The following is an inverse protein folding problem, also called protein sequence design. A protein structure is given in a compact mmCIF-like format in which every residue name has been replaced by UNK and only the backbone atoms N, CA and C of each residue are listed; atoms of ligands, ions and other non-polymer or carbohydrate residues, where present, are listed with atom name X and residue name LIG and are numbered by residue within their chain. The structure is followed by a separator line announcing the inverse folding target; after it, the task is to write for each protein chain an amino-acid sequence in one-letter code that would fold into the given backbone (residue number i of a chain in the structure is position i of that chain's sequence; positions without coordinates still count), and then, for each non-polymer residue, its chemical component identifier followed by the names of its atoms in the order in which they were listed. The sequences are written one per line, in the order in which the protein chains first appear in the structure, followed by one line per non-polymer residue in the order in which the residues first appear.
data_IF_215187187608
#
_entry.id   IF_215187187608
#
_cell.length_a   1.000
_cell.length_b   1.000
_cell.length_c   1.000
_cell.angle_alpha   90.00
_cell.angle_beta   90.00
_cell.angle_gamma   90.00
#
_symmetry.space_group_name_H-M   'P 1'
#
loop_
_entity.id
_entity.type
_entity.pdbx_description
1 polymer ?
#
# COMPACT_ATOMS: atom_id res chain seq x y z
N UNK A 1 11.07 18.78 -14.17
CA UNK A 1 9.79 19.14 -15.12
C UNK A 1 9.19 20.52 -14.30
N UNK A 2 8.50 21.57 -15.76
CA UNK A 2 7.90 22.42 -15.02
C UNK A 2 6.65 21.99 -14.40
N UNK A 3 5.99 22.79 -13.79
CA UNK A 3 4.79 22.93 -12.71
C UNK A 3 3.52 22.18 -13.92
N UNK A 4 3.28 23.25 -14.86
CA UNK A 4 2.40 23.00 -16.08
C UNK A 4 2.18 21.76 -16.54
N UNK A 5 3.77 21.23 -16.88
CA UNK A 5 3.91 19.92 -17.70
C UNK A 5 3.89 18.38 -16.54
N UNK A 6 4.16 19.25 -15.35
CA UNK A 6 3.56 18.15 -14.16
C UNK A 6 1.91 17.51 -14.09
N UNK A 7 1.22 18.35 -13.81
CA UNK A 7 -0.28 18.41 -13.96
C UNK A 7 -0.67 17.94 -14.88
N UNK A 8 -0.50 18.26 -16.22
CA UNK A 8 -0.95 17.68 -17.41
C UNK A 8 -0.49 16.17 -17.47
N UNK A 9 1.11 15.45 -17.13
CA UNK A 9 0.67 14.46 -17.06
C UNK A 9 -0.02 13.55 -16.28
N UNK A 10 -0.12 14.03 -14.80
CA UNK A 10 -0.71 13.60 -13.89
C UNK A 10 -2.62 13.44 -13.99
N UNK A 11 -2.85 14.51 -14.62
CA UNK A 11 -4.18 14.50 -15.39
C UNK A 11 -4.26 13.49 -16.08
N UNK A 12 -3.45 12.95 -17.13
CA UNK A 12 -3.29 12.26 -17.88
C UNK A 12 -3.38 10.72 -17.43
N UNK A 13 -2.36 10.50 -16.47
CA UNK A 13 -2.44 9.30 -15.73
C UNK A 13 -3.15 8.77 -14.75
N UNK A 14 -3.96 10.12 -14.21
CA UNK A 14 -5.91 9.62 -13.44
C UNK A 14 -6.48 9.51 -14.54
N UNK A 15 -6.50 9.96 -15.66
CA UNK A 15 -8.07 9.89 -16.73
C UNK A 15 -7.55 8.37 -17.44
N UNK A 16 -6.41 7.57 -17.17
CA UNK A 16 -5.87 6.27 -17.95
C UNK A 16 -6.13 5.36 -16.96
N UNK A 17 -6.32 5.80 -15.50
CA UNK A 17 -6.24 4.81 -14.64
C UNK A 17 -4.79 4.56 -13.96
N UNK A 18 -3.85 5.38 -14.29
CA UNK A 18 -2.29 4.14 -14.32
C UNK A 18 -1.72 4.68 -13.40
N UNK A 19 -2.42 3.84 -11.68
CA UNK A 19 -1.33 4.21 -10.97
C UNK A 19 0.29 4.36 -10.54
N UNK A 20 1.08 2.93 -11.50
CA UNK A 20 1.95 2.95 -11.95
C UNK A 20 2.81 4.10 -12.44
N UNK A 21 2.02 5.09 -13.45
CA UNK A 21 2.49 6.32 -13.45
C UNK A 21 2.70 7.58 -12.38
N UNK A 22 1.37 7.39 -11.54
CA UNK A 22 1.09 8.51 -10.72
C UNK A 22 1.97 7.77 -9.90
N UNK A 23 2.36 7.27 -9.25
CA UNK A 23 4.01 6.62 -8.40
C UNK A 23 5.38 7.31 -9.00
N UNK A 24 5.00 7.25 -10.45
CA UNK A 24 6.74 8.23 -11.17
C UNK A 24 6.78 9.19 -10.99
N UNK A 25 5.94 10.18 -10.87
CA UNK A 25 5.39 11.27 -10.74
C UNK A 25 5.59 12.25 -9.56
N UNK A 26 5.64 10.75 -8.22
CA UNK A 26 5.37 11.35 -6.79
C UNK A 26 6.15 12.11 -6.59
N UNK A 27 8.07 12.18 -6.13
CA UNK A 27 8.38 12.78 -5.90
C UNK A 27 8.99 13.76 -6.25
N UNK A 28 8.29 14.47 -7.90
CA UNK A 28 7.72 15.98 -8.43
C UNK A 28 6.96 16.22 -7.59
N UNK A 29 5.58 15.71 -7.33
CA UNK A 29 4.70 15.64 -6.74
C UNK A 29 4.87 16.55 -5.43
N UNK A 30 5.66 15.66 -4.95
CA UNK A 30 6.12 16.17 -3.45
C UNK A 30 7.09 17.20 -3.18
N UNK A 31 8.06 17.53 -4.07
CA UNK A 31 8.91 18.68 -4.63
C UNK A 31 8.25 19.81 -4.22
N UNK A 32 7.08 19.70 -5.27
CA UNK A 32 5.95 21.07 -6.09
C UNK A 32 4.88 21.86 -5.85
N UNK A 33 4.39 20.20 -4.87
CA UNK A 33 2.87 20.80 -4.83
C UNK A 33 2.40 21.26 -3.21
N UNK A 34 1.61 21.96 -2.88
CA UNK A 34 1.37 22.14 -1.15
C UNK A 34 1.02 20.93 -0.99
N UNK A 35 0.79 20.74 0.19
CA UNK A 35 0.30 19.94 1.46
C UNK A 35 -1.06 19.25 0.71
N UNK A 36 -2.32 20.25 0.53
CA UNK A 36 -3.98 19.87 0.55
C UNK A 36 -3.84 19.48 -0.83
N UNK A 37 -3.03 20.00 -2.10
CA UNK A 37 -3.17 19.59 -3.61
C UNK A 37 -2.15 18.29 -3.19
N UNK A 38 -1.59 17.75 -2.30
CA UNK A 38 -0.45 16.46 -2.21
C UNK A 38 -1.83 15.67 -1.81
N UNK A 39 -1.96 16.21 -0.66
CA UNK A 39 -3.22 14.69 -0.08
C UNK A 39 -4.09 14.80 -1.13
N UNK A 40 -5.02 15.77 -2.59
CA UNK A 40 -5.18 15.15 -3.33
C UNK A 40 -4.92 14.25 -4.08
N UNK A 41 -3.53 14.72 -4.60
CA UNK A 41 -2.98 13.85 -5.24
C UNK A 41 -3.27 12.25 -5.12
N UNK A 42 -2.89 12.00 -4.04
CA UNK A 42 -2.75 10.72 -2.99
C UNK A 42 -3.94 9.86 -2.74
N UNK A 43 -5.30 10.69 -2.33
CA UNK A 43 -6.72 10.69 -2.41
C UNK A 43 -7.07 9.64 -3.68
N UNK A 44 -6.34 10.94 -4.77
CA UNK A 44 -6.70 9.86 -6.01
C UNK A 44 -6.04 8.35 -6.46
N UNK A 45 -4.95 8.35 -6.25
CA UNK A 45 -4.42 7.00 -6.57
C UNK A 45 -5.10 6.36 -5.63
N UNK A 46 -5.52 6.05 -4.26
CA UNK A 46 -6.50 5.46 -3.52
C UNK A 46 -7.53 5.20 -3.81
N UNK A 47 -8.01 6.24 -4.22
CA UNK A 47 -9.79 6.14 -5.28
C UNK A 47 -9.47 4.86 -6.56
N UNK A 48 -8.33 5.16 -7.41
CA UNK A 48 -7.87 3.94 -8.61
C UNK A 48 -7.37 2.83 -7.99
N UNK A 49 -6.83 2.55 -6.91
CA UNK A 49 -6.53 1.08 -6.32
C UNK A 49 -7.81 0.82 -5.65
N UNK A 50 -8.65 1.34 -4.96
CA UNK A 50 -10.14 0.90 -4.40
C UNK A 50 -10.89 0.40 -5.81
N UNK A 51 -11.12 1.10 -6.80
CA UNK A 51 -11.66 0.60 -7.85
C UNK A 51 -11.08 -0.61 -8.93
N UNK A 52 -9.84 -0.84 -8.93
CA UNK A 52 -9.59 -1.82 -9.23
C UNK A 52 -9.33 -3.12 -8.26
N UNK A 53 -9.30 -3.20 -7.08
CA UNK A 53 -9.65 -4.32 -6.07
C UNK A 53 -11.35 -4.83 -5.85
N UNK A 54 -12.37 -3.57 -5.97
CA UNK A 54 -13.37 -4.02 -6.50
C UNK A 54 -13.89 -4.91 -7.85
N UNK A 55 -13.16 -4.41 -8.90
CA UNK A 55 -12.80 -4.93 -9.95
C UNK A 55 -12.35 -6.56 -10.17
N UNK A 56 -10.90 -6.59 -9.54
CA UNK A 56 -10.54 -7.89 -9.29
C UNK A 56 -11.58 -8.66 -8.39
N UNK A 57 -12.20 -8.55 -7.34
CA UNK A 57 -13.31 -9.18 -6.47
C UNK A 57 -14.19 -9.78 -7.06
N UNK A 58 -15.12 -8.75 -8.36
CA UNK A 58 -15.98 -8.99 -8.70
C UNK A 58 -15.49 -10.64 -9.72
N UNK A 59 -14.42 -10.29 -10.45
CA UNK A 59 -14.14 -11.08 -11.84
C UNK A 59 -13.31 -12.12 -10.83
N UNK A 60 -13.26 -12.00 -9.28
CA UNK A 60 -12.30 -13.32 -9.00
C UNK A 60 -11.03 -13.79 -9.41
N UNK A 61 -10.78 -12.59 -9.67
CA UNK A 61 -9.10 -12.39 -10.01
C UNK A 61 -8.08 -11.97 -9.27
N UNK A 62 -6.86 -12.44 -9.68
CA UNK A 62 -5.92 -11.89 -8.43
C UNK A 62 -4.68 -10.99 -8.99
N UNK A 63 -4.52 -9.96 -8.18
CA UNK A 63 -3.33 -9.23 -9.03
C UNK A 63 -1.82 -9.85 -8.87
N UNK A 64 -1.42 -9.23 -9.71
CA UNK A 64 -0.20 -9.95 -10.26
C UNK A 64 1.04 -8.76 -9.86
N UNK A 65 1.59 -8.76 -8.78
CA UNK A 65 2.91 -8.57 -8.27
C UNK A 65 3.77 -8.04 -9.63
N UNK A 66 4.62 -9.17 -10.31
CA UNK A 66 5.10 -9.04 -11.55
C UNK A 66 4.45 -8.02 -12.67
N UNK A 67 2.89 -7.30 -12.47
CA UNK A 67 2.57 -6.73 -13.09
C UNK A 67 2.23 -5.09 -12.51
N UNK A 68 3.08 -4.21 -13.06
CA UNK A 68 3.56 -2.89 -12.64
C UNK A 68 2.24 -2.34 -12.20
N UNK A 69 1.21 -2.57 -12.71
CA UNK A 69 0.00 -1.39 -12.63
C UNK A 69 -0.70 -1.93 -11.25
N UNK A 70 -0.50 -3.73 -11.58
CA UNK A 70 -1.06 -4.52 -10.13
C UNK A 70 0.10 -4.01 -8.84
N UNK A 71 1.34 -4.33 -8.82
CA UNK A 71 2.35 -4.09 -8.11
C UNK A 71 1.81 -2.52 -7.36
N UNK A 72 1.62 -1.31 -8.34
CA UNK A 72 1.25 -0.52 -7.87
C UNK A 72 -0.04 -0.16 -6.83
N UNK A 73 -1.22 -1.05 -7.57
CA UNK A 73 -2.62 -1.09 -6.84
C UNK A 73 -2.08 -1.79 -5.14
N UNK A 74 -1.38 -2.78 -5.11
CA UNK A 74 -1.30 -3.16 -4.00
C UNK A 74 -0.87 -2.45 -3.30
N UNK A 75 0.78 -1.63 -4.06
CA UNK A 75 1.23 -0.74 -3.01
C UNK A 75 -0.08 0.43 -1.94
N UNK A 76 -0.57 1.07 -3.28
CA UNK A 76 -1.93 2.01 -2.43
C UNK A 76 -2.52 1.53 -1.49
N UNK A 77 -2.75 0.14 -1.65
CA UNK A 77 -4.09 -0.52 -0.52
C UNK A 77 -3.35 -0.91 0.36
N UNK A 78 -1.92 -1.14 0.76
CA UNK A 78 -1.11 -1.62 1.58
C UNK A 78 -1.05 -0.27 2.62
N UNK A 79 -0.51 0.83 1.95
CA UNK A 79 0.09 2.03 2.46
C UNK A 79 -1.42 2.71 3.57
N UNK A 80 -2.28 2.36 2.54
CA UNK A 80 -3.91 2.73 3.02
C UNK A 80 -3.82 1.49 4.16
N UNK A 81 -3.84 0.48 4.66
CA UNK A 81 -3.74 -0.16 5.50
C UNK A 81 -2.84 -0.07 6.41
N UNK A 82 -1.97 0.63 6.29
CA UNK A 82 -0.80 0.50 7.17
C UNK A 82 -1.17 2.46 7.90
N UNK A 83 -2.02 2.91 7.30
CA UNK A 83 -2.29 4.39 7.28
C UNK A 83 -3.17 4.20 8.51
N UNK A 84 -4.58 3.30 8.58
CA UNK A 84 -5.06 3.15 9.45
C UNK A 84 -4.86 2.02 10.11
N UNK A 85 -3.58 1.20 10.76
CA UNK A 85 -2.91 0.94 11.56
C UNK A 85 -2.09 1.57 12.76
N UNK A 86 -1.53 2.87 11.86
CA UNK A 86 -0.79 3.52 12.85
C UNK A 86 -1.66 4.90 13.55
N UNK A 87 -2.86 4.91 13.00
CA UNK A 87 -4.29 5.64 13.41
C UNK A 87 -5.06 5.22 14.68
N UNK A 88 -4.39 3.72 14.81
CA UNK A 88 -5.08 2.84 16.00
C UNK A 88 -6.43 1.99 15.72
N UNK A 89 -6.85 1.89 13.95
CA UNK A 89 -8.21 1.68 13.71
C UNK A 89 -7.47 0.38 13.37
N UNK A 90 -7.51 -0.51 14.48
CA UNK A 90 -6.98 -2.09 14.28
C UNK A 90 -7.96 -2.81 13.24
N UNK A 91 -9.22 -2.53 13.71
CA UNK A 91 -10.27 -3.43 13.14
C UNK A 91 -9.99 -3.44 11.44
N UNK A 92 -10.35 -2.05 11.15
CA UNK A 92 -10.03 -2.20 9.64
C UNK A 92 -9.11 -2.17 8.75
N UNK A 93 -7.86 -2.06 9.66
CA UNK A 93 -6.23 -2.36 9.31
C UNK A 93 -6.28 -4.22 9.33
N UNK A 94 -6.55 -4.96 10.17
CA UNK A 94 -6.54 -6.44 9.84
C UNK A 94 -7.79 -6.86 8.72
N UNK A 95 -9.10 -6.50 8.37
CA UNK A 95 -9.58 -6.50 7.16
C UNK A 95 -9.29 -6.09 5.75
N UNK A 96 -8.45 -4.92 5.98
CA UNK A 96 -7.36 -4.74 4.68
C UNK A 96 -6.50 -5.51 4.11
N UNK A 97 -5.83 -6.21 5.22
CA UNK A 97 -4.31 -6.75 5.14
C UNK A 97 -5.28 -8.33 5.08
N UNK A 98 -6.40 -8.79 5.50
CA UNK A 98 -6.86 -9.97 5.46
C UNK A 98 -7.13 -10.26 3.65
N UNK A 99 -7.96 -9.22 3.09
CA UNK A 99 -8.71 -9.06 1.63
C UNK A 99 -6.70 -8.73 0.95
N UNK A 100 -6.01 -7.83 1.29
CA UNK A 100 -4.93 -8.00 0.51
C UNK A 100 -3.94 -9.34 0.54
N UNK A 101 -3.90 -10.11 1.49
CA UNK A 101 -3.40 -10.99 1.30
C UNK A 101 -4.24 -12.31 0.83
N UNK A 102 -5.18 -12.16 0.84
CA UNK A 102 -6.03 -12.67 -0.36
C UNK A 102 -6.09 -12.42 -1.61
N UNK A 103 -5.89 -11.24 -2.18
CA UNK A 103 -6.66 -10.71 -3.59
C UNK A 103 -4.90 -11.16 -4.37
N UNK A 104 -3.85 -11.17 -3.97
CA UNK A 104 -2.55 -10.94 -4.13
C UNK A 104 -1.98 -12.51 -4.54
N UNK A 105 -1.38 -12.77 -5.81
CA UNK A 105 -1.12 -14.34 -6.34
C UNK A 105 0.47 -14.75 -5.82
N UNK A 106 1.39 -13.58 -4.90
CA UNK A 106 2.22 -13.29 -4.28
C UNK A 106 2.73 -13.86 -2.82
N UNK A 107 3.45 -15.27 -2.95
CA UNK A 107 3.27 -15.97 -1.81
C UNK A 107 3.34 -15.28 -0.28
N UNK A 108 4.85 -14.55 -0.77
CA UNK A 108 5.84 -13.96 0.23
C UNK A 108 4.85 -12.98 0.77
N UNK A 109 3.89 -11.75 -0.14
CA UNK A 109 3.78 -11.03 0.32
C UNK A 109 2.16 -11.19 1.60
N UNK A 110 1.73 -12.41 0.68
CA UNK A 110 0.85 -12.99 1.34
C UNK A 110 1.03 -13.69 2.78
N UNK A 111 2.08 -14.34 2.71
CA UNK A 111 2.22 -14.47 4.45
C UNK A 111 2.59 -13.04 4.97
N UNK A 112 3.82 -12.43 4.75
CA UNK A 112 3.66 -11.01 5.49
C UNK A 112 2.01 -10.53 5.96
N UNK A 113 1.29 -10.52 4.78
CA UNK A 113 0.02 -9.78 5.42
C UNK A 113 -0.83 -10.31 6.30
N UNK A 114 -0.23 -12.20 6.66
CA UNK A 114 -0.91 -12.45 7.84
C UNK A 114 -0.47 -12.20 9.26
N UNK A 115 0.99 -11.47 8.99
CA UNK A 115 1.48 -11.47 10.28
C UNK A 115 1.34 -9.91 10.85
N UNK A 116 0.73 -9.09 9.51
CA UNK A 116 0.26 -8.02 9.99
C UNK A 116 -1.30 -7.93 10.53
N UNK A 117 -1.80 -8.74 9.77
CA UNK A 117 -3.13 -8.85 10.06
C UNK A 117 -3.34 -9.57 11.78
N UNK A 118 -2.32 -10.38 11.83
CA UNK A 118 -2.28 -11.42 13.76
C UNK A 118 -1.96 -10.18 14.52
N UNK A 119 -0.98 -9.14 14.27
CA UNK A 119 -0.70 -8.16 14.91
C UNK A 119 -2.22 -7.08 15.47
N UNK A 120 -2.87 -6.66 14.27
CA UNK A 120 -4.26 -6.19 14.29
C UNK A 120 -4.74 -6.98 15.05
N UNK A 121 -5.05 -8.22 14.78
CA UNK A 121 -6.32 -9.32 15.79
C UNK A 121 -5.50 -9.03 17.16
N UNK A 122 -4.54 -9.43 17.43
CA UNK A 122 -3.92 -9.29 18.77
C UNK A 122 -3.85 -7.81 19.37
N UNK A 123 -4.19 -6.30 18.94
CA UNK A 123 -4.50 -5.09 19.35
C UNK A 123 -3.22 -4.93 19.64
N UNK A 124 -2.00 -5.12 19.03
CA UNK A 124 -0.59 -5.09 19.22
C UNK A 124 -0.34 -3.39 18.66
N UNK A 125 -0.24 -2.24 19.66
CA UNK A 125 -0.18 -1.26 18.65
C UNK A 125 1.50 -1.11 17.85
N UNK A 126 1.06 0.05 16.62
CA UNK A 126 1.55 -0.19 15.22
C UNK A 126 3.14 0.03 15.79
N UNK A 127 3.23 0.85 16.76
CA UNK A 127 4.85 1.26 17.14
C UNK A 127 5.37 0.14 18.00
N UNK A 128 4.49 -0.22 18.70
CA UNK A 128 5.09 -1.84 19.69
C UNK A 128 5.13 -3.22 18.30
N UNK A 129 4.43 -2.88 17.71
CA UNK A 129 4.35 -3.83 15.92
C UNK A 129 6.10 -3.68 15.14
N UNK A 130 6.38 -2.35 15.43
CA UNK A 130 7.95 -1.94 14.21
C UNK A 130 9.20 -2.72 15.64
N UNK A 131 9.23 -2.03 16.53
CA UNK A 131 9.93 -2.42 17.49
C UNK A 131 10.14 -3.67 18.16
N UNK A 132 8.89 -4.72 18.18
CA UNK A 132 9.45 -6.16 19.41
C UNK A 132 9.40 -7.28 17.91
N UNK A 133 8.33 -6.87 16.69
CA UNK A 133 8.21 -8.06 15.84
C UNK A 133 8.98 -7.66 14.93
N UNK A 134 9.20 -6.36 13.87
CA UNK A 134 9.89 -5.76 12.54
C UNK A 134 11.29 -6.10 12.76
N UNK A 135 11.87 -6.78 11.65
CA UNK A 135 12.98 -6.75 11.57
C UNK A 135 13.78 -5.35 10.67
N UNK A 136 13.54 -4.27 11.05
CA UNK A 136 13.78 -3.21 10.11
C UNK A 136 14.93 -3.31 9.31
N UNK A 137 15.84 -3.03 9.82
CA UNK A 137 17.27 -4.01 9.12
C UNK A 137 17.18 -4.59 7.87
N UNK A 138 16.47 -5.76 7.95
CA UNK A 138 16.30 -6.61 6.85
C UNK A 138 14.98 -5.87 5.96
N UNK A 139 14.37 -5.24 6.42
CA UNK A 139 12.64 -4.74 5.98
C UNK A 139 13.56 -3.58 5.17
N UNK A 140 14.19 -2.89 5.38
CA UNK A 140 14.85 -1.46 4.26
C UNK A 140 15.94 -2.23 3.60
N UNK A 141 16.62 -2.93 3.91
CA UNK A 141 17.77 -3.48 2.81
C UNK A 141 16.95 -4.74 2.17
N UNK A 142 15.99 -5.05 1.79
CA UNK A 142 14.96 -5.91 1.27
C UNK A 142 14.33 -5.05 -0.07
N UNK A 143 14.03 -3.85 -0.02
CA UNK A 143 13.78 -2.86 -0.72
C UNK A 143 11.96 -3.17 -1.27
N UNK A 144 11.32 -3.46 -0.56
CA UNK A 144 9.70 -4.06 -0.81
C UNK A 144 9.16 -2.81 -0.24
N UNK A 145 7.98 -2.30 -0.87
CA UNK A 145 6.71 -1.51 -0.43
C UNK A 145 6.30 -1.88 0.64
N UNK A 146 6.38 -3.08 1.20
CA UNK A 146 5.81 -3.71 2.50
C UNK A 146 6.99 -4.34 3.12
N UNK A 147 6.37 -4.24 4.74
CA UNK A 147 6.86 -4.59 6.06
C UNK A 147 7.34 -6.12 5.64
N UNK A 148 8.55 -7.33 5.31
CA UNK A 148 8.58 -7.98 4.76
C UNK A 148 9.44 -9.33 6.24
N UNK A 149 10.34 -8.66 6.80
CA UNK A 149 11.27 -9.55 7.87
C UNK A 149 10.87 -8.94 8.87
N UNK A 150 10.48 -10.21 9.57
CA UNK A 150 10.10 -10.59 11.49
C UNK A 150 10.73 -10.96 11.90
N UNK A 151 11.21 -10.84 13.07
CA UNK A 151 11.81 -11.12 14.42
C UNK A 151 11.03 -12.32 14.66
N UNK A 152 10.30 -12.69 15.14
CA UNK A 152 9.18 -13.65 15.73
C UNK A 152 7.87 -13.54 15.02
N UNK A 153 7.15 -14.75 14.83
CA UNK A 153 5.45 -14.67 14.53
C UNK A 153 4.57 -14.25 16.38
N UNK A 154 3.55 -13.96 15.63
CA UNK A 154 2.46 -13.10 16.79
C UNK A 154 1.64 -14.39 17.21
N UNK A 155 2.04 -14.68 18.12
CA UNK A 155 1.18 -15.39 19.53
C UNK A 155 2.18 -16.64 19.81
N UNK A 156 3.59 -16.52 19.77
CA UNK A 156 4.87 -17.27 20.42
C UNK A 156 5.24 -16.79 21.42
#
# INVERSE_FOLDING_TARGET
MAMKELKDKIFQAQSEGDIASLYVLESQAHEKFDEDTLMAYYANILDLALERLTNALENLEKLDMSQVQDFATLRALYEYAIEHYSAGSTHDASALFEVLGGISNDEAFSEAMKIHRAACDAQIPFDDFIEQYVDMEATQNGGKFYISYFKKEIGE
#
